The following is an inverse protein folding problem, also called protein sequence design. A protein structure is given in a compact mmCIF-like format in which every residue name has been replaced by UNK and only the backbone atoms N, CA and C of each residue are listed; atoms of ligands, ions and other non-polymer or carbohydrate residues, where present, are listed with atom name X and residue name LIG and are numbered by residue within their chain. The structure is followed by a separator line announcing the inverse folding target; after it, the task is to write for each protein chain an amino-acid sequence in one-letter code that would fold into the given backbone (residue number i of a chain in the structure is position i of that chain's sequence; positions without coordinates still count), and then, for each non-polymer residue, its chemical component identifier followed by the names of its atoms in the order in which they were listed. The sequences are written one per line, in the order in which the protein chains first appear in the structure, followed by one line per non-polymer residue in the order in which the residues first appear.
data_IF_662233459691
#
_entry.id   IF_662233459691
#
_cell.length_a   1.000
_cell.length_b   1.000
_cell.length_c   1.000
_cell.angle_alpha   90.00
_cell.angle_beta   90.00
_cell.angle_gamma   90.00
#
_symmetry.space_group_name_H-M   'P 1'
#
loop_
_entity.id
_entity.type
_entity.pdbx_description
1 polymer ?
#
# COMPACT_ATOMS: atom_id res chain seq x y z
N UNK A 1 -4.67 -9.90 0.23
CA UNK A 1 -5.10 -9.05 0.70
C UNK A 1 -4.85 -9.06 2.73
N UNK A 2 -4.22 -8.00 2.73
CA UNK A 2 -3.22 -7.64 4.49
C UNK A 2 -4.47 -6.69 5.16
N UNK A 3 -4.69 -6.83 6.33
CA UNK A 3 -5.03 -5.84 6.78
C UNK A 3 -3.88 -4.96 7.68
N UNK A 4 -4.15 -3.16 8.46
CA UNK A 4 -3.24 -2.64 8.70
C UNK A 4 -2.86 -3.32 9.88
N UNK A 5 -3.82 -3.91 10.29
CA UNK A 5 -2.95 -4.59 11.93
C UNK A 5 -1.85 -5.64 11.52
N UNK A 6 -2.19 -6.40 10.84
CA UNK A 6 -0.97 -7.51 10.30
C UNK A 6 0.39 -6.78 10.24
N UNK A 7 0.45 -5.77 8.84
CA UNK A 7 0.90 -5.11 8.58
C UNK A 7 1.95 -4.47 9.63
N UNK A 8 1.22 -3.53 10.45
CA UNK A 8 1.86 -3.05 12.14
C UNK A 8 2.85 -4.08 12.58
N UNK A 9 2.25 -5.45 12.52
CA UNK A 9 2.76 -6.66 13.34
C UNK A 9 3.83 -6.56 12.39
N UNK A 10 3.76 -6.82 11.02
CA UNK A 10 4.98 -8.00 10.57
C UNK A 10 6.17 -6.98 9.99
N UNK A 11 5.88 -5.27 9.83
CA UNK A 11 6.73 -4.83 9.71
C UNK A 11 7.46 -4.13 11.14
N UNK A 12 6.60 -3.94 12.43
CA UNK A 12 6.78 -4.04 13.63
C UNK A 12 7.22 -2.54 13.62
N UNK A 13 6.18 -1.73 12.88
CA UNK A 13 5.85 -0.18 12.82
C UNK A 13 4.82 -0.09 13.56
N UNK A 14 4.62 1.58 14.04
CA UNK A 14 2.95 1.62 14.87
C UNK A 14 2.07 2.12 13.98
N UNK A 15 0.88 1.58 14.19
CA UNK A 15 -0.48 1.95 13.37
C UNK A 15 -0.52 3.03 12.60
N UNK A 16 -0.37 3.73 13.32
CA UNK A 16 -0.77 5.17 12.69
C UNK A 16 0.68 5.70 11.11
N UNK A 17 1.80 5.55 11.81
CA UNK A 17 2.61 4.97 10.86
C UNK A 17 2.24 4.48 9.28
N UNK A 18 1.62 3.27 9.46
CA UNK A 18 1.45 2.05 8.88
C UNK A 18 0.20 3.14 8.05
N UNK A 19 -0.97 3.72 8.67
CA UNK A 19 -1.64 4.46 8.10
C UNK A 19 -1.90 5.69 7.16
N UNK A 20 -0.51 6.70 7.86
CA UNK A 20 -0.12 7.73 6.59
C UNK A 20 0.46 7.23 5.50
N UNK A 21 1.56 5.86 5.44
CA UNK A 21 1.55 4.99 4.05
C UNK A 21 0.83 4.36 3.30
N UNK A 22 -0.48 3.94 3.67
CA UNK A 22 -1.22 3.24 3.40
C UNK A 22 -1.89 4.52 2.51
N UNK A 23 -2.30 5.77 3.20
CA UNK A 23 -2.67 6.94 2.18
C UNK A 23 -2.39 7.43 1.34
N UNK A 24 -0.85 7.32 1.58
CA UNK A 24 0.05 8.02 0.15
C UNK A 24 0.43 6.58 -1.34
N UNK A 25 0.03 5.42 -0.75
CA UNK A 25 -0.08 3.88 -1.65
C UNK A 25 -1.14 4.35 -2.11
N UNK A 26 -2.25 4.55 -1.54
CA UNK A 26 -3.58 4.60 -2.10
C UNK A 26 -4.12 5.64 -2.88
N UNK A 27 -2.65 6.51 -3.02
CA UNK A 27 -3.54 8.18 -3.46
C UNK A 27 -2.46 7.93 -4.88
N UNK A 28 -1.61 7.16 -5.01
CA UNK A 28 -0.25 7.12 -6.31
C UNK A 28 -1.29 5.29 -6.74
N UNK A 29 -2.19 5.08 -6.55
CA UNK A 29 -3.21 3.92 -7.27
C UNK A 29 -2.34 2.45 -7.32
N UNK A 30 -0.99 2.49 -6.17
CA UNK A 30 -0.79 1.39 -6.01
C UNK A 30 -1.24 0.45 -5.19
N UNK A 31 -2.23 0.98 -4.02
CA UNK A 31 -3.12 -0.44 -3.28
C UNK A 31 -4.40 -0.08 -3.55
N UNK A 32 -5.26 -0.69 -3.30
CA UNK A 32 -6.62 -0.12 -3.06
C UNK A 32 -7.01 -1.04 -1.93
N UNK A 33 -8.15 -0.48 -1.06
CA UNK A 33 -8.56 -1.07 -0.12
C UNK A 33 -10.14 -1.32 -0.33
N UNK A 34 -10.67 -2.44 0.36
CA UNK A 34 -11.54 -2.92 0.24
C UNK A 34 -12.30 -3.73 1.67
N UNK A 35 -13.29 -2.85 2.39
CA UNK A 35 -14.39 -3.31 3.55
C UNK A 35 -14.58 -4.76 3.42
N UNK A 36 -14.84 -5.73 3.98
CA UNK A 36 -14.87 -7.12 4.06
C UNK A 36 -15.51 -6.81 5.56
N UNK A 37 -16.69 -7.35 5.35
CA UNK A 37 -17.66 -7.52 6.52
C UNK A 37 -17.14 -5.86 7.42
N UNK A 38 -16.77 -6.61 8.51
CA UNK A 38 -16.04 -5.75 9.63
C UNK A 38 -14.68 -5.22 9.26
N UNK A 39 -13.91 -6.07 8.58
CA UNK A 39 -12.21 -5.23 8.51
C UNK A 39 -12.07 -4.69 7.37
N UNK A 40 -11.36 -3.56 7.06
CA UNK A 40 -10.44 -2.65 6.22
C UNK A 40 -9.27 -3.65 5.51
N UNK A 41 -9.21 -4.41 4.13
CA UNK A 41 -8.31 -4.96 3.97
C UNK A 41 -7.52 -4.50 2.48
N UNK A 42 -6.12 -4.05 2.44
CA UNK A 42 -5.38 -3.85 0.99
C UNK A 42 -4.59 -4.65 0.68
N UNK A 43 -4.91 -4.57 -0.38
CA UNK A 43 -4.43 -5.05 -1.91
C UNK A 43 -3.60 -4.16 -2.86
N UNK A 44 -3.05 -4.98 -3.30
CA UNK A 44 -2.01 -4.58 -4.42
C UNK A 44 -2.85 -4.51 -5.87
N UNK A 45 -2.60 -3.53 -6.63
CA UNK A 45 -3.02 -3.07 -7.66
C UNK A 45 -2.09 -3.58 -8.89
N UNK A 46 -2.75 -4.65 -9.28
CA UNK A 46 -1.81 -5.43 -10.17
C UNK A 46 -1.62 -4.71 -11.19
N UNK A 47 -2.49 -3.85 -11.76
CA UNK A 47 -2.52 -3.37 -12.67
C UNK A 47 -1.40 -1.90 -12.86
N UNK A 48 -0.72 -1.51 -11.67
CA UNK A 48 0.30 -0.98 -11.65
C UNK A 48 1.36 -1.32 -11.57
N UNK A 49 1.67 -2.91 -11.48
CA UNK A 49 2.78 -3.38 -11.49
C UNK A 49 3.34 -4.04 -13.21
N UNK A 50 1.87 -3.65 -13.97
CA UNK A 50 2.16 -4.19 -15.08
C UNK A 50 2.94 -3.08 -16.07
N UNK A 51 2.64 -1.64 -15.98
CA UNK A 51 3.26 -0.54 -16.31
C UNK A 51 4.14 -0.09 -15.68
N UNK A 52 5.86 -0.23 -15.67
CA UNK A 52 7.17 0.07 -14.69
C UNK A 52 6.78 1.57 -15.48
N UNK A 53 6.39 2.22 -14.25
CA UNK A 53 6.90 3.85 -14.43
C UNK A 53 8.59 4.09 -14.92
N UNK A 54 8.42 4.94 -15.88
CA UNK A 54 10.12 5.34 -16.10
C UNK A 54 10.56 5.59 -15.42
N UNK A 55 11.32 5.30 -14.09
CA UNK A 55 12.60 5.25 -13.47
C UNK A 55 13.58 5.38 -14.44
N UNK A 56 13.50 6.13 -15.12
CA UNK A 56 15.06 6.90 -16.18
C UNK A 56 15.62 7.29 -14.91
N UNK A 57 17.04 6.68 -14.64
CA UNK A 57 18.24 7.15 -14.17
C UNK A 57 18.06 8.90 -14.29
N UNK A 58 18.03 9.30 -13.52
CA UNK A 58 18.54 10.85 -12.46
C UNK A 58 19.59 10.46 -11.54
N UNK A 59 20.87 10.20 -12.18
CA UNK A 59 21.83 9.89 -12.04
C UNK A 59 22.33 11.01 -12.46
N UNK A 60 22.85 12.38 -12.34
CA UNK A 60 23.31 13.47 -13.03
C UNK A 60 24.25 13.61 -11.42
#
# INVERSE_FOLDING_TARGET
GITKTQLSKELKMHSTTISKYLKVLAQFGIIFKKKMSKRLIYFLNEDFMESPLPFENNKK
#
